data_IF_649693775597
#
_entry.id   IF_649693775597
#
_cell.length_a   1.000
_cell.length_b   1.000
_cell.length_c   1.000
_cell.angle_alpha   90.00
_cell.angle_beta   90.00
_cell.angle_gamma   90.00
#
_symmetry.space_group_name_H-M   'P 1'
#
loop_
_entity.id
_entity.type
_entity.pdbx_description
1 polymer ?
#
# COMPACT_ATOMS: atom_id res chain seq x y z
N UNK A 1 -20.18 1.99 -31.15
CA UNK A 1 -20.96 0.55 -31.24
C UNK A 1 -21.05 0.35 -29.44
N UNK A 2 -22.23 -0.27 -29.20
CA UNK A 2 -22.67 -0.56 -27.96
C UNK A 2 -21.48 -1.27 -27.13
N UNK A 3 -21.20 -1.47 -26.33
CA UNK A 3 -20.06 -2.36 -26.07
C UNK A 3 -20.97 -3.67 -25.10
N UNK A 4 -20.67 -4.45 -25.74
CA UNK A 4 -21.36 -5.93 -24.76
C UNK A 4 -20.35 -6.83 -24.16
N UNK A 5 -21.06 -7.01 -23.12
CA UNK A 5 -20.87 -7.27 -22.04
C UNK A 5 -18.70 -7.96 -21.77
N UNK A 6 -18.30 -8.42 -23.58
CA UNK A 6 -17.14 -9.13 -24.07
C UNK A 6 -16.20 -7.48 -23.94
N UNK A 7 -16.35 -6.61 -24.21
CA UNK A 7 -15.87 -5.46 -24.42
C UNK A 7 -15.70 -4.75 -22.35
N UNK A 8 -16.60 -4.82 -21.70
CA UNK A 8 -16.57 -4.70 -20.52
C UNK A 8 -15.69 -5.51 -20.03
N UNK A 9 -15.52 -6.65 -20.12
CA UNK A 9 -14.72 -7.30 -18.97
C UNK A 9 -13.48 -7.61 -19.95
N UNK A 10 -13.02 -7.14 -21.06
CA UNK A 10 -11.82 -6.75 -21.57
C UNK A 10 -11.33 -5.61 -20.48
N UNK A 11 -11.79 -4.56 -20.44
CA UNK A 11 -11.76 -3.10 -19.73
C UNK A 11 -11.67 -3.59 -18.42
N UNK A 12 -12.44 -4.66 -17.46
CA UNK A 12 -12.03 -4.77 -16.41
C UNK A 12 -10.49 -5.83 -16.12
N UNK A 13 -10.24 -6.71 -17.43
CA UNK A 13 -9.04 -7.67 -17.29
C UNK A 13 -7.90 -6.47 -17.57
N UNK A 14 -8.05 -5.08 -18.09
CA UNK A 14 -6.67 -4.53 -18.06
C UNK A 14 -5.95 -4.30 -16.53
N UNK A 15 -4.79 -4.31 -16.64
CA UNK A 15 -4.09 -3.75 -15.72
C UNK A 15 -3.40 -2.23 -15.45
N UNK A 16 -3.62 -1.36 -14.44
CA UNK A 16 -3.28 0.03 -14.82
C UNK A 16 -2.33 -0.18 -13.62
N UNK A 17 -1.09 0.30 -14.15
CA UNK A 17 0.02 0.89 -13.28
C UNK A 17 -0.02 2.29 -13.47
N UNK A 18 0.05 2.91 -11.73
CA UNK A 18 0.34 4.41 -11.72
C UNK A 18 1.64 4.51 -10.93
N UNK A 19 2.84 4.94 -11.98
CA UNK A 19 3.86 5.75 -11.25
C UNK A 19 3.87 6.82 -9.87
N UNK A 20 4.51 6.06 -8.85
CA UNK A 20 4.82 7.40 -7.56
C UNK A 20 4.51 8.18 -8.15
N UNK A 21 5.25 8.93 -8.96
CA UNK A 21 6.03 10.03 -9.31
C UNK A 21 4.28 10.94 -9.61
N UNK A 22 3.34 10.86 -10.48
CA UNK A 22 2.03 10.76 -10.20
C UNK A 22 1.27 11.04 -9.16
N UNK A 23 1.35 10.49 -7.71
CA UNK A 23 0.86 10.65 -6.77
C UNK A 23 0.77 11.51 -6.28
N UNK A 24 2.68 11.95 -5.88
CA UNK A 24 3.30 12.69 -5.47
C UNK A 24 2.77 14.26 -6.30
N UNK A 25 2.83 14.35 -7.54
CA UNK A 25 2.30 15.83 -8.47
C UNK A 25 0.98 15.83 -8.00
N UNK A 26 -0.27 15.07 -8.10
CA UNK A 26 -0.84 15.25 -7.99
C UNK A 26 -1.56 15.83 -6.72
N UNK A 27 -0.99 15.63 -5.62
CA UNK A 27 -0.56 15.75 -4.67
C UNK A 27 -0.04 17.18 -4.13
N UNK A 28 1.16 17.15 -4.55
CA UNK A 28 1.55 18.97 -4.79
C UNK A 28 0.71 20.01 -5.55
N UNK A 29 0.15 18.92 -6.83
CA UNK A 29 -0.81 20.08 -7.40
C UNK A 29 -1.99 20.78 -6.72
N UNK A 30 -2.75 19.88 -5.48
CA UNK A 30 -3.99 20.06 -4.92
C UNK A 30 -3.18 21.05 -3.85
N UNK A 31 -1.94 21.10 -3.10
CA UNK A 31 -1.57 21.65 -2.43
C UNK A 31 -1.21 23.16 -2.72
N UNK A 32 -1.15 23.31 -3.97
CA UNK A 32 -0.81 24.72 -4.96
C UNK A 32 -2.14 25.50 -5.25
N UNK A 33 -3.05 24.35 -5.84
CA UNK A 33 -4.32 25.03 -6.15
C UNK A 33 -5.77 25.30 -5.44
N UNK A 34 -5.74 24.15 -4.68
CA UNK A 34 -6.89 24.01 -3.72
C UNK A 34 -6.89 23.95 -2.13
N UNK A 35 -5.65 24.12 -2.30
CA UNK A 35 -5.23 24.11 -0.01
C UNK A 35 -5.99 25.05 0.75
N UNK A 36 -7.41 24.55 1.29
CA UNK A 36 -7.77 25.30 2.16
C UNK A 36 -9.17 25.33 1.88
N UNK A 37 -9.55 24.80 0.79
CA UNK A 37 -10.82 24.71 0.17
C UNK A 37 -10.96 23.47 -0.63
N UNK A 38 -12.88 23.38 -0.70
CA UNK A 38 -13.31 21.96 -1.48
C UNK A 38 -13.61 22.01 -2.71
N UNK A 39 -12.70 22.66 -3.36
CA UNK A 39 -12.75 22.23 -4.67
C UNK A 39 -11.56 21.29 -4.84
N UNK A 40 -11.93 20.42 -6.21
CA UNK A 40 -11.30 19.01 -6.74
C UNK A 40 -10.49 20.20 -8.20
N UNK A 41 -9.45 19.32 -7.75
CA UNK A 41 -8.32 19.79 -8.97
C UNK A 41 -8.52 18.50 -10.57
N UNK A 42 -8.52 18.68 -11.56
CA UNK A 42 -8.21 18.20 -12.70
C UNK A 42 -6.79 17.89 -13.66
N UNK A 43 -6.29 17.40 -14.05
CA UNK A 43 -5.42 17.51 -14.54
C UNK A 43 -5.05 15.92 -15.89
N UNK A 44 -4.00 16.27 -16.44
CA UNK A 44 -4.07 15.12 -17.72
C UNK A 44 -3.19 14.33 -16.94
N UNK A 45 -3.26 12.77 -17.55
CA UNK A 45 -2.63 11.56 -17.33
C UNK A 45 -1.94 11.38 -18.51
N UNK A 46 -0.41 11.22 -18.66
CA UNK A 46 0.37 11.16 -19.58
C UNK A 46 1.33 9.23 -19.35
N UNK A 47 1.44 8.89 -20.49
CA UNK A 47 1.97 7.47 -20.33
C UNK A 47 1.51 6.95 -21.52
N UNK A 48 1.85 5.28 -21.58
CA UNK A 48 2.27 5.05 -22.35
C UNK A 48 0.85 3.58 -22.41
N UNK A 49 0.19 3.40 -23.79
CA UNK A 49 -1.47 2.67 -23.36
C UNK A 49 -1.43 1.17 -24.54
N UNK A 50 -1.05 0.26 -24.15
CA UNK A 50 -0.54 -1.15 -24.85
C UNK A 50 -1.82 -1.92 -24.92
N UNK A 51 -3.06 -1.11 -24.92
CA UNK A 51 -4.86 -1.88 -24.95
C UNK A 51 -4.54 -3.04 -23.54
N UNK A 52 -3.61 -3.35 -22.79
CA UNK A 52 -3.83 -4.40 -22.65
C UNK A 52 -3.22 -3.89 -20.90
N UNK A 53 -2.08 -3.50 -20.95
CA UNK A 53 -1.38 -2.50 -19.85
C UNK A 53 -1.57 -1.13 -20.01
N UNK A 54 -1.99 -0.60 -18.83
CA UNK A 54 -1.75 0.73 -18.83
C UNK A 54 -1.14 1.37 -17.81
N UNK A 55 0.32 1.76 -18.41
CA UNK A 55 1.22 2.57 -17.15
C UNK A 55 1.00 4.16 -17.19
N UNK A 56 0.79 4.91 -16.37
CA UNK A 56 0.84 5.65 -15.90
C UNK A 56 2.08 6.08 -15.23
N UNK A 57 2.81 7.17 -16.61
CA UNK A 57 3.99 7.32 -16.37
C UNK A 57 4.14 9.39 -15.53
N UNK A 58 3.57 9.83 -16.43
CA UNK A 58 3.21 11.47 -15.71
C UNK A 58 2.00 11.93 -15.70
N UNK A 59 2.23 12.97 -15.48
CA UNK A 59 0.95 14.18 -14.81
C UNK A 59 1.24 15.47 -15.18
N UNK A 60 0.17 16.38 -15.59
CA UNK A 60 0.74 17.49 -15.18
C UNK A 60 -0.99 18.08 -15.09
N UNK A 61 -0.85 19.35 -14.28
CA UNK A 61 -2.16 20.17 -14.01
C UNK A 61 -3.15 20.99 -15.36
N UNK A 62 -4.16 20.81 -15.12
CA UNK A 62 -4.89 21.99 -15.88
C UNK A 62 -5.59 22.66 -15.32
N UNK A 63 -5.73 24.23 -15.89
CA UNK A 63 -6.20 25.61 -15.26
C UNK A 63 -7.62 24.94 -15.02
N UNK A 64 -8.52 24.10 -14.61
CA UNK A 64 -10.04 23.76 -13.93
C UNK A 64 -10.13 24.75 -13.03
N UNK A 65 -11.65 25.10 -12.90
CA UNK A 65 -12.60 25.72 -11.27
C UNK A 65 -13.73 25.06 -11.98
N UNK A 66 -14.93 24.68 -10.99
CA UNK A 66 -16.30 24.17 -10.80
C UNK A 66 -17.15 24.72 -9.65
N UNK A 67 -17.92 25.20 -10.37
CA UNK A 67 -19.12 26.44 -9.64
C UNK A 67 -19.14 25.16 -8.14
N UNK A 68 -19.20 25.55 -7.06
CA UNK A 68 -19.78 24.85 -5.64
C UNK A 68 -21.09 25.02 -5.63
N UNK A 69 -21.75 25.72 -6.67
CA UNK A 69 -23.52 25.35 -6.25
C UNK A 69 -24.16 24.37 -7.55
N UNK A 70 -23.80 24.76 -9.01
CA UNK A 70 -24.13 23.86 -9.75
C UNK A 70 -22.79 23.34 -10.14
N UNK A 71 -22.60 21.93 -10.39
CA UNK A 71 -21.93 20.79 -10.54
C UNK A 71 -21.76 21.06 -12.08
N UNK A 72 -23.19 20.74 -12.63
CA UNK A 72 -22.92 20.93 -14.40
C UNK A 72 -22.56 22.28 -15.10
N UNK A 73 -21.77 23.20 -13.99
CA UNK A 73 -20.67 24.46 -14.52
C UNK A 73 -19.30 24.09 -14.36
N UNK A 74 -18.62 24.02 -15.37
CA UNK A 74 -17.38 23.51 -15.07
C UNK A 74 -16.39 24.31 -16.27
N UNK A 75 -15.36 24.85 -16.16
CA UNK A 75 -14.21 25.26 -17.03
C UNK A 75 -13.20 24.37 -17.50
N UNK A 76 -12.41 24.13 -18.12
CA UNK A 76 -11.48 23.37 -18.43
C UNK A 76 -10.68 24.24 -19.78
N UNK A 77 -9.57 24.19 -19.79
CA UNK A 77 -8.68 24.74 -20.85
C UNK A 77 -8.38 24.24 -21.78
N UNK A 78 -8.86 23.96 -22.95
CA UNK A 78 -8.34 23.19 -23.78
C UNK A 78 -7.03 23.08 -24.67
N UNK A 79 -7.09 24.58 -24.97
CA UNK A 79 -6.05 25.52 -25.46
C UNK A 79 -4.71 25.15 -24.72
N UNK A 80 -4.45 25.02 -23.24
CA UNK A 80 -3.93 24.59 -22.60
C UNK A 80 -3.18 23.16 -22.66
N UNK A 81 -4.12 22.36 -22.65
CA UNK A 81 -4.42 20.95 -22.59
C UNK A 81 -3.63 20.32 -24.10
N UNK A 82 -3.85 21.19 -25.87
CA UNK A 82 -3.21 20.82 -26.23
C UNK A 82 -1.72 20.97 -26.71
N UNK A 83 -1.40 22.64 -26.48
CA UNK A 83 0.10 23.61 -26.04
C UNK A 83 1.27 22.62 -25.38
N UNK A 84 0.45 22.08 -24.04
CA UNK A 84 1.26 21.37 -23.67
C UNK A 84 1.16 19.73 -23.94
N UNK A 85 0.71 19.61 -24.54
CA UNK A 85 0.54 18.31 -25.38
C UNK A 85 1.75 18.03 -25.85
N UNK A 86 1.75 19.01 -26.84
CA UNK A 86 3.07 19.01 -27.74
C UNK A 86 4.42 19.59 -27.48
N UNK A 87 4.29 20.18 -26.22
CA UNK A 87 5.52 20.41 -25.41
C UNK A 87 6.15 19.29 -24.85
N UNK A 88 5.23 17.93 -24.35
CA UNK A 88 5.47 17.00 -23.92
C UNK A 88 5.85 15.77 -24.67
N UNK A 89 5.36 15.75 -25.92
CA UNK A 89 6.11 15.23 -27.10
C UNK A 89 7.20 15.22 -27.44
N UNK A 90 7.51 16.50 -27.20
CA UNK A 90 9.00 17.59 -28.25
C UNK A 90 10.03 16.54 -26.71
N UNK A 91 9.65 16.49 -25.42
CA UNK A 91 10.51 16.07 -24.39
C UNK A 91 11.01 14.28 -24.83
N UNK A 92 9.23 13.87 -24.77
CA UNK A 92 9.49 12.22 -24.81
C UNK A 92 8.02 12.05 -25.70
N UNK A 93 8.66 11.20 -26.53
CA UNK A 93 7.48 10.69 -27.48
C UNK A 93 6.91 9.44 -27.45
N UNK A 94 7.32 8.64 -26.19
CA UNK A 94 6.81 7.40 -25.67
C UNK A 94 5.52 8.17 -25.01
N UNK A 95 5.43 9.00 -24.55
CA UNK A 95 4.54 9.55 -23.36
C UNK A 95 3.44 10.48 -24.53
N UNK A 96 2.29 9.77 -24.15
CA UNK A 96 0.93 10.07 -25.09
C UNK A 96 0.08 10.66 -23.87
N UNK A 97 -1.39 11.42 -24.02
CA UNK A 97 -2.54 11.49 -23.39
C UNK A 97 -2.84 9.95 -23.33
N UNK A 98 -3.22 9.87 -22.13
CA UNK A 98 -3.75 8.48 -21.92
C UNK A 98 -5.22 8.35 -21.11
N UNK A 99 -5.26 9.74 -20.80
CA UNK A 99 -6.63 10.42 -19.93
C UNK A 99 -6.52 11.38 -18.67
N UNK A 100 -6.96 11.35 -17.95
CA UNK A 100 -7.16 12.66 -16.55
C UNK A 100 -7.30 11.74 -15.35
N UNK A 101 -6.80 12.74 -14.32
CA UNK A 101 -6.99 12.62 -13.00
C UNK A 101 -7.56 13.89 -12.26
N UNK A 102 -8.41 12.91 -11.37
CA UNK A 102 -9.15 14.43 -10.35
C UNK A 102 -8.70 14.17 -8.74
N UNK A 103 -8.74 15.40 -8.08
CA UNK A 103 -8.31 14.87 -6.31
C UNK A 103 -9.43 13.95 -5.59
N UNK A 104 -10.21 13.37 -6.12
CA UNK A 104 -11.82 13.17 -5.26
C UNK A 104 -12.65 13.74 -4.34
N UNK A 105 -13.07 13.48 -3.41
CA UNK A 105 -13.01 11.81 -3.00
C UNK A 105 -14.18 11.07 -3.56
N UNK A 106 -14.99 11.51 -4.36
CA UNK A 106 -16.81 10.76 -5.13
C UNK A 106 -16.48 10.98 -6.00
N UNK A 107 -16.76 10.41 -7.14
CA UNK A 107 -17.03 10.42 -8.54
C UNK A 107 -18.59 11.37 -8.71
N UNK A 108 -18.50 11.66 -9.84
CA UNK A 108 -19.77 12.85 -10.14
C UNK A 108 -20.33 12.04 -10.94
N UNK A 109 -21.18 13.22 -11.23
CA UNK A 109 -22.14 12.98 -12.81
C UNK A 109 -21.50 14.03 -13.58
N UNK A 110 -21.03 15.07 -12.93
CA UNK A 110 -20.38 15.68 -13.84
C UNK A 110 -19.19 15.01 -15.13
N UNK A 111 -18.61 14.34 -13.80
CA UNK A 111 -17.40 13.60 -14.58
C UNK A 111 -17.53 12.85 -15.76
N UNK A 112 -18.79 12.54 -16.35
CA UNK A 112 -19.32 11.60 -17.53
C UNK A 112 -18.76 12.91 -18.71
N UNK A 113 -19.39 14.08 -18.65
CA UNK A 113 -19.41 15.38 -19.39
C UNK A 113 -17.72 15.49 -19.70
N UNK A 114 -16.70 15.84 -18.76
CA UNK A 114 -15.76 15.75 -18.46
C UNK A 114 -14.74 15.04 -19.60
N UNK A 115 -15.07 13.51 -19.26
CA UNK A 115 -14.26 12.36 -19.83
C UNK A 115 -14.98 12.27 -21.83
N UNK A 116 -16.19 12.66 -21.49
CA UNK A 116 -16.57 12.76 -23.59
C UNK A 116 -15.81 13.89 -24.14
N UNK A 117 -15.11 14.95 -23.32
CA UNK A 117 -14.40 16.07 -23.75
C UNK A 117 -12.94 15.62 -23.93
N UNK A 118 -12.19 14.64 -23.01
CA UNK A 118 -11.20 13.97 -23.68
C UNK A 118 -10.96 12.81 -23.97
N UNK A 119 -12.40 12.50 -24.43
CA UNK A 119 -12.61 11.44 -25.91
C UNK A 119 -12.01 11.84 -26.79
N UNK A 120 -12.03 13.29 -27.30
CA UNK A 120 -11.63 14.38 -28.26
C UNK A 120 -10.20 14.02 -28.40
N UNK A 121 -9.34 13.35 -27.56
CA UNK A 121 -7.95 13.56 -27.50
C UNK A 121 -7.61 11.90 -27.75
N UNK A 122 -8.36 11.29 -27.04
CA UNK A 122 -7.96 9.38 -27.12
C UNK A 122 -9.06 9.00 -26.82
N UNK A 123 -9.58 7.47 -27.91
CA UNK A 123 -10.81 6.92 -27.83
C UNK A 123 -11.02 6.67 -26.71
N UNK A 124 -10.32 5.92 -25.71
CA UNK A 124 -10.79 5.17 -24.30
C UNK A 124 -10.08 6.37 -23.19
N UNK A 125 -9.98 7.42 -23.08
CA UNK A 125 -9.50 8.02 -21.62
C UNK A 125 -9.57 7.14 -20.33
N UNK A 126 -8.39 7.23 -19.58
CA UNK A 126 -8.69 6.38 -18.09
C UNK A 126 -9.03 7.52 -17.33
N UNK A 127 -9.60 7.48 -16.49
CA UNK A 127 -9.74 8.17 -15.52
C UNK A 127 -9.69 7.62 -13.76
N UNK A 128 -8.46 8.16 -13.40
CA UNK A 128 -7.74 8.22 -12.16
C UNK A 128 -8.25 8.71 -11.19
N UNK A 129 -9.10 8.13 -9.82
CA UNK A 129 -9.37 9.03 -8.98
C UNK A 129 -8.15 8.90 -7.84
N UNK A 130 -7.64 9.96 -7.70
CA UNK A 130 -6.44 9.66 -6.51
C UNK A 130 -6.79 10.66 -5.39
N UNK A 131 -7.16 9.91 -4.15
CA UNK A 131 -7.57 10.57 -2.89
C UNK A 131 -6.02 11.27 -2.13
N UNK A 132 -6.10 12.77 -2.16
CA UNK A 132 -5.01 13.19 -1.34
C UNK A 132 -5.13 13.23 0.07
N UNK A 133 -6.46 12.72 0.91
CA UNK A 133 -6.44 12.54 1.89
C UNK A 133 -6.10 11.26 2.58
N UNK A 134 -5.30 11.28 3.31
CA UNK A 134 -4.52 9.98 3.59
C UNK A 134 -5.53 9.21 4.62
N UNK A 135 -6.04 7.85 3.60
CA UNK A 135 -6.78 6.88 3.90
C UNK A 135 -5.77 6.03 5.14
N UNK A 136 -6.57 5.82 6.04
CA UNK A 136 -5.48 4.75 6.90
C UNK A 136 -5.26 3.30 6.32
N UNK A 137 -6.05 2.50 5.03
CA UNK A 137 -6.27 1.18 4.48
C UNK A 137 -6.32 1.62 3.26
N UNK A 138 -5.33 0.58 2.71
CA UNK A 138 -5.62 0.68 0.88
C UNK A 138 -4.87 1.29 0.34
N UNK A 139 -4.82 1.17 -1.43
CA UNK A 139 -3.94 2.05 -2.29
C UNK A 139 -5.07 3.10 -2.42
N UNK A 140 -4.61 4.43 -2.45
CA UNK A 140 -5.41 5.85 -2.12
C UNK A 140 -5.30 5.78 -3.89
N UNK A 141 -5.55 5.02 -4.92
CA UNK A 141 -5.60 5.20 -6.65
C UNK A 141 -7.24 4.71 -6.81
N UNK A 142 -7.97 4.61 -7.36
CA UNK A 142 -9.02 4.27 -8.19
C UNK A 142 -8.94 4.44 -9.49
N UNK A 143 -9.14 3.37 -10.33
CA UNK A 143 -9.14 3.38 -11.55
C UNK A 143 -10.39 3.32 -12.47
N UNK A 144 -11.15 3.91 -13.34
CA UNK A 144 -12.35 3.60 -14.11
C UNK A 144 -11.83 3.88 -15.45
N UNK A 145 -13.07 3.66 -16.28
CA UNK A 145 -13.14 3.96 -17.95
C UNK A 145 -14.12 3.83 -18.16
N UNK A 146 -14.91 4.79 -18.78
CA UNK A 146 -16.09 5.11 -19.34
C UNK A 146 -16.79 4.12 -20.10
N UNK A 147 -17.72 3.48 -20.28
CA UNK A 147 -18.44 2.18 -20.82
C UNK A 147 -19.88 2.70 -21.53
N UNK A 148 -20.42 2.58 -22.14
CA UNK A 148 -21.80 2.62 -22.38
C UNK A 148 -22.73 0.66 -22.20
N UNK A 149 -23.39 0.99 -21.06
CA UNK A 149 -23.74 0.06 -20.78
C UNK A 149 -25.40 -0.19 -21.58
N UNK A 150 -26.12 -1.10 -22.19
CA UNK A 150 -27.54 -1.33 -21.96
C UNK A 150 -27.86 -2.27 -20.81
N UNK A 151 -28.68 -1.26 -20.14
CA UNK A 151 -29.07 -1.60 -18.97
C UNK A 151 -30.31 -3.23 -19.52
N UNK A 152 -30.13 -4.53 -19.07
CA UNK A 152 -30.75 -5.74 -19.21
C UNK A 152 -32.69 -4.98 -18.04
N UNK A 153 -33.03 -4.08 -18.27
CA UNK A 153 -34.26 -3.73 -17.97
C UNK A 153 -34.72 -2.62 -18.58
N UNK A 154 -34.92 -2.45 -20.14
CA UNK A 154 -35.29 -2.08 -21.65
C UNK A 154 -35.03 -0.80 -21.57
N UNK A 155 -34.18 0.01 -20.74
CA UNK A 155 -34.12 1.27 -20.33
C UNK A 155 -33.01 1.91 -21.08
N UNK A 156 -32.72 3.04 -21.56
CA UNK A 156 -31.92 3.98 -22.37
C UNK A 156 -30.60 3.42 -22.02
N UNK A 157 -29.63 3.25 -23.04
CA UNK A 157 -28.03 3.26 -23.10
C UNK A 157 -27.74 4.01 -22.38
N UNK A 158 -27.07 3.42 -21.05
CA UNK A 158 -26.48 4.89 -19.84
C UNK A 158 -24.92 4.61 -19.99
N UNK A 159 -24.17 5.93 -20.03
CA UNK A 159 -22.89 5.54 -20.29
C UNK A 159 -22.76 5.90 -18.27
N UNK A 160 -21.62 4.76 -18.36
CA UNK A 160 -21.23 4.20 -16.79
C UNK A 160 -19.61 4.22 -16.78
N UNK A 161 -19.39 4.10 -15.36
CA UNK A 161 -17.72 4.10 -15.44
C UNK A 161 -17.34 2.72 -14.58
N UNK A 162 -16.86 1.85 -15.08
CA UNK A 162 -16.47 0.39 -15.10
C UNK A 162 -15.07 0.41 -14.09
N UNK A 163 -14.87 0.65 -12.41
CA UNK A 163 -13.69 -0.05 -11.79
C UNK A 163 -12.92 -1.09 -12.22
N UNK A 164 -11.69 -0.63 -12.84
CA UNK A 164 -10.51 -1.08 -13.13
C UNK A 164 -9.65 -1.55 -12.07
N UNK A 165 -8.89 -2.64 -11.54
CA UNK A 165 -7.60 -2.91 -10.43
C UNK A 165 -6.77 -1.88 -11.24
N UNK A 166 -6.30 -1.13 -10.13
CA UNK A 166 -5.60 -0.21 -10.02
C UNK A 166 -3.62 -0.58 -9.40
N UNK A 167 -2.23 -0.61 -9.62
CA UNK A 167 -1.48 -0.90 -9.07
C UNK A 167 -0.45 0.41 -9.24
N UNK A 168 0.22 0.72 -7.86
CA UNK A 168 1.54 1.39 -8.25
C UNK A 168 2.78 0.56 -8.30
N UNK A 169 3.08 1.03 -9.39
CA UNK A 169 4.41 0.68 -10.08
C UNK A 169 5.74 1.73 -9.93
N UNK A 170 6.82 1.65 -9.72
CA UNK A 170 7.54 2.48 -9.37
C UNK A 170 8.76 1.81 -10.44
N UNK A 171 9.61 2.74 -11.47
CA UNK A 171 10.43 2.38 -11.84
C UNK A 171 11.93 2.20 -11.47
N UNK A 172 13.14 1.29 -11.27
CA UNK A 172 14.43 1.44 -10.66
C UNK A 172 14.85 3.00 -10.48
N UNK A 173 14.74 3.89 -10.87
CA UNK A 173 15.17 5.10 -10.73
C UNK A 173 14.29 5.72 -10.10
N UNK A 174 13.10 5.65 -9.25
CA UNK A 174 11.70 6.06 -8.68
C UNK A 174 11.94 4.79 -7.55
N UNK A 175 12.15 3.81 -7.94
CA UNK A 175 12.33 3.57 -6.34
C UNK A 175 13.12 3.33 -5.88
N UNK A 176 14.57 3.93 -6.29
CA UNK A 176 15.69 4.15 -5.42
C UNK A 176 15.19 5.75 -4.51
N UNK A 177 14.77 6.89 -5.52
CA UNK A 177 14.01 7.62 -4.60
C UNK A 177 12.81 7.61 -3.64
N UNK A 178 11.57 6.71 -3.55
CA UNK A 178 10.85 6.42 -2.84
C UNK A 178 11.67 5.70 -1.44
N UNK A 179 12.46 5.11 -1.93
CA UNK A 179 12.91 4.09 -0.53
C UNK A 179 14.34 5.12 0.19
N UNK A 180 14.55 5.73 -0.33
CA UNK A 180 15.29 7.27 0.44
C UNK A 180 14.35 7.82 0.93
N UNK A 181 13.22 8.22 0.79
CA UNK A 181 12.29 9.53 1.53
C UNK A 181 11.80 8.27 2.40
N UNK A 182 11.41 7.18 2.74
CA UNK A 182 11.03 6.29 3.16
C UNK A 182 11.85 5.78 4.36
N UNK A 183 13.09 5.90 4.68
CA UNK A 183 14.18 5.48 5.55
C UNK A 183 14.06 5.93 6.58
N UNK A 184 13.25 6.71 7.13
CA UNK A 184 13.24 7.63 7.98
C UNK A 184 12.09 7.12 8.99
N UNK A 185 10.77 6.66 8.07
CA UNK A 185 9.42 5.96 8.29
C UNK A 185 9.82 4.59 8.45
N UNK A 186 10.31 3.90 7.93
CA UNK A 186 10.39 2.29 7.54
C UNK A 186 11.28 1.58 8.87
N UNK A 187 10.74 1.87 9.55
CA UNK A 187 11.33 0.46 10.64
C UNK A 187 12.41 -0.82 10.33
N UNK A 188 13.63 -0.39 9.73
CA UNK A 188 14.59 -1.55 9.43
C UNK A 188 14.41 -2.21 10.37
N UNK A 189 13.99 -1.79 11.88
CA UNK A 189 14.77 -2.86 13.24
C UNK A 189 13.03 -3.70 12.84
N UNK A 190 12.58 -3.98 12.43
CA UNK A 190 10.77 -4.93 12.61
C UNK A 190 11.12 -6.23 11.93
N UNK A 191 11.45 -7.24 12.45
CA UNK A 191 11.57 -8.68 11.94
C UNK A 191 10.78 -9.00 10.96
N UNK A 192 10.75 -9.89 9.82
CA UNK A 192 9.81 -10.72 8.80
C UNK A 192 8.69 -11.35 9.18
N UNK A 193 8.61 -11.86 10.62
CA UNK A 193 7.63 -11.83 11.33
C UNK A 193 6.51 -11.26 11.97
N UNK A 194 6.84 -9.93 12.35
CA UNK A 194 6.32 -8.67 12.84
C UNK A 194 5.44 -8.28 11.78
N UNK A 195 6.49 -8.02 10.56
CA UNK A 195 5.77 -7.15 9.47
C UNK A 195 4.40 -8.17 8.48
N UNK A 196 4.62 -9.38 8.76
CA UNK A 196 3.60 -10.32 8.48
C UNK A 196 2.30 -10.43 9.21
N UNK A 197 2.65 -10.39 10.57
CA UNK A 197 1.55 -10.10 11.84
C UNK A 197 0.91 -8.74 11.70
N UNK A 198 1.57 -7.99 11.13
CA UNK A 198 0.83 -6.22 11.26
C UNK A 198 0.04 -6.56 9.93
N UNK A 199 0.86 -7.15 8.53
CA UNK A 199 -0.16 -7.42 7.74
C UNK A 199 -1.33 -8.28 7.44
N UNK A 200 -1.43 -8.97 8.35
CA UNK A 200 -2.71 -10.13 8.45
C UNK A 200 -3.98 -8.99 9.17
N UNK A 201 -3.25 -8.33 10.01
CA UNK A 201 -4.40 -7.38 10.96
C UNK A 201 -5.04 -6.59 9.92
N UNK A 202 -3.78 -5.48 9.36
CA UNK A 202 -4.11 -4.90 8.41
C UNK A 202 -5.43 -4.82 7.52
N UNK A 203 -5.07 -6.15 7.08
CA UNK A 203 -6.15 -7.20 6.33
C UNK A 203 -7.15 -7.70 6.23
N UNK A 204 -7.10 -8.16 7.87
CA UNK A 204 -8.45 -8.41 8.79
C UNK A 204 -9.54 -6.65 8.87
N UNK A 205 -8.54 -5.70 9.10
CA UNK A 205 -9.29 -4.32 9.65
C UNK A 205 -9.97 -4.08 8.10
N UNK A 206 -9.36 -3.85 6.86
CA UNK A 206 -9.82 -4.05 5.48
C UNK A 206 -11.20 -4.59 5.37
N UNK A 207 -10.79 -5.81 5.64
CA UNK A 207 -12.22 -6.75 5.08
C UNK A 207 -13.16 -5.94 5.85
N UNK A 208 -13.06 -6.04 7.42
CA UNK A 208 -14.38 -5.68 8.19
C UNK A 208 -14.60 -4.15 7.69
N UNK A 209 -13.98 -2.90 7.52
CA UNK A 209 -14.35 -1.82 7.07
C UNK A 209 -15.11 -2.27 5.41
N UNK A 210 -14.84 -2.68 4.87
CA UNK A 210 -15.37 -3.15 3.48
C UNK A 210 -16.92 -3.98 3.58
N UNK A 211 -17.08 -4.84 4.59
CA UNK A 211 -18.45 -5.44 4.95
C UNK A 211 -19.14 -4.47 5.71
N UNK A 212 -18.66 -3.53 6.13
CA UNK A 212 -19.54 -2.67 6.78
C UNK A 212 -20.11 -1.84 5.79
N UNK A 213 -19.53 -1.31 4.60
CA UNK A 213 -20.32 -0.58 3.66
C UNK A 213 -20.87 -1.15 2.89
N UNK A 214 -21.13 -3.00 2.88
CA UNK A 214 -22.00 -3.49 2.11
C UNK A 214 -23.30 -3.48 2.96
N UNK A 215 -22.72 -3.83 4.25
CA UNK A 215 -23.89 -3.64 4.94
C UNK A 215 -24.88 -2.19 4.69
N UNK A 216 -23.90 -0.54 4.98
CA UNK A 216 -24.44 0.34 4.99
C UNK A 216 -25.17 0.75 4.22
N UNK A 217 -24.72 0.28 2.39
CA UNK A 217 -25.55 0.16 1.33
C UNK A 217 -27.04 -0.88 1.52
N UNK A 218 -26.76 -2.09 2.11
CA UNK A 218 -27.79 -2.78 1.95
C UNK A 218 -29.09 -1.97 2.62
N UNK A 219 -28.40 -1.50 4.27
CA UNK A 219 -29.52 -0.72 4.96
C UNK A 219 -30.21 0.18 3.98
N UNK A 220 -29.41 1.09 3.22
CA UNK A 220 -30.08 2.42 2.30
C UNK A 220 -31.07 2.01 1.42
N UNK A 221 -30.92 0.84 0.56
CA UNK A 221 -31.27 -0.11 -0.15
C UNK A 221 -33.06 -0.17 0.27
N UNK A 222 -32.59 -1.25 1.77
CA UNK A 222 -33.88 -0.83 2.48
C UNK A 222 -34.62 0.08 2.66
N UNK A 223 -34.31 1.57 3.65
CA UNK A 223 -34.61 2.25 3.50
C UNK A 223 -35.44 3.12 2.70
N UNK A 224 -35.15 2.63 1.32
CA UNK A 224 -35.64 3.32 -0.03
C UNK A 224 -34.94 4.74 -0.59
N UNK A 225 -33.61 5.09 -0.11
CA UNK A 225 -32.85 5.83 -0.23
C UNK A 225 -32.05 5.71 -1.98
N UNK A 226 -31.76 4.56 -1.72
CA UNK A 226 -31.32 3.89 -3.23
C UNK A 226 -31.92 3.16 -4.15
N UNK A 227 -32.20 3.12 -5.50
CA UNK A 227 -32.64 2.35 -5.74
C UNK A 227 -32.05 0.96 -5.92
N UNK A 228 -32.30 -0.40 -6.24
CA UNK A 228 -31.84 -1.55 -6.30
C UNK A 228 -31.27 -2.09 -7.22
N UNK A 229 -30.17 -2.27 -7.14
CA UNK A 229 -29.36 -2.80 -8.12
C UNK A 229 -28.89 -4.02 -8.60
N UNK A 230 -29.76 -4.97 -9.38
CA UNK A 230 -29.41 -6.23 -9.64
C UNK A 230 -28.06 -6.87 -9.60
N UNK A 231 -27.71 -6.38 -10.44
CA UNK A 231 -26.21 -6.50 -10.42
C UNK A 231 -25.18 -6.80 -9.35
N UNK A 232 -25.07 -6.19 -8.07
CA UNK A 232 -24.41 -6.21 -6.47
C UNK A 232 -25.32 -7.02 -6.40
N UNK A 233 -26.69 -6.91 -6.40
CA UNK A 233 -27.02 -8.52 -5.34
C UNK A 233 -26.43 -9.60 -5.67
N UNK A 234 -26.51 -9.79 -6.97
CA UNK A 234 -26.12 -11.57 -7.77
C UNK A 234 -24.92 -11.80 -7.50
N UNK A 235 -24.19 -10.79 -7.46
CA UNK A 235 -22.66 -10.59 -6.82
C UNK A 235 -22.40 -11.08 -5.56
N UNK A 236 -23.01 -10.49 -4.56
CA UNK A 236 -23.23 -10.71 -3.20
C UNK A 236 -24.52 -12.46 -2.80
N UNK A 237 -24.80 -12.84 -4.05
CA UNK A 237 -25.38 -13.63 -3.80
C UNK A 237 -24.57 -14.97 -3.86
N UNK A 238 -23.37 -14.85 -4.88
CA UNK A 238 -22.30 -15.30 -5.27
C UNK A 238 -21.01 -15.75 -3.91
N UNK A 239 -21.17 -14.67 -2.82
CA UNK A 239 -20.53 -14.70 -2.11
C UNK A 239 -21.27 -15.68 -1.40
N UNK A 240 -22.75 -15.80 -0.54
CA UNK A 240 -22.71 -16.67 0.31
C UNK A 240 -23.02 -17.63 -0.36
N UNK A 241 -22.99 -17.78 -1.65
CA UNK A 241 -23.03 -19.34 -1.89
C UNK A 241 -21.64 -20.02 -1.88
N UNK A 242 -20.72 -18.80 -2.26
CA UNK A 242 -19.20 -19.17 -2.30
C UNK A 242 -18.63 -19.57 -0.43
N UNK A 243 -19.39 -19.38 0.33
CA UNK A 243 -19.30 -19.44 2.17
C UNK A 243 -19.02 -21.12 2.06
N UNK A 244 -17.41 -21.37 2.76
CA UNK A 244 -17.15 -22.61 3.04
C UNK A 244 -17.89 -23.14 4.51
N UNK A 245 -18.63 -23.78 4.14
CA UNK A 245 -20.03 -24.30 5.19
C UNK A 245 -18.31 -25.51 6.24
N UNK A 246 -17.94 -25.29 7.12
CA UNK A 246 -17.49 -26.49 7.64
C UNK A 246 -18.14 -27.65 8.25
N UNK A 247 -19.47 -28.10 8.08
CA UNK A 247 -20.44 -28.76 8.59
C UNK A 247 -21.16 -29.54 7.41
N UNK A 248 -20.92 -29.55 6.58
CA UNK A 248 -21.51 -30.68 5.88
C UNK A 248 -21.32 -32.15 5.73
N UNK A 249 -22.36 -32.69 6.14
CA UNK A 249 -22.42 -34.02 5.91
C UNK A 249 -22.15 -34.65 4.37
N UNK A 250 -21.30 -35.64 4.23
CA UNK A 250 -21.34 -36.37 3.07
C UNK A 250 -22.69 -36.32 2.75
N UNK A 251 -22.72 -36.07 1.37
CA UNK A 251 -23.78 -36.06 0.38
C UNK A 251 -23.53 -37.18 -0.28
N UNK A 252 -23.64 -38.22 0.11
CA UNK A 252 -23.37 -39.51 -0.17
C UNK A 252 -24.41 -40.99 0.38
N UNK A 253 -24.36 -40.64 1.89
CA UNK A 253 -25.54 -41.49 2.37
C UNK A 253 -27.36 -41.43 2.10
N UNK A 254 -27.33 -41.91 1.21
CA UNK A 254 -28.58 -42.19 1.29
C UNK A 254 -29.86 -42.66 2.77
N UNK A 255 -30.74 -42.14 2.72
CA UNK A 255 -31.64 -42.49 3.86
C UNK A 255 -32.23 -43.80 3.43
N UNK A 256 -31.97 -44.02 2.35
CA UNK A 256 -32.11 -45.83 2.59
C UNK A 256 -31.97 -46.07 3.28
N UNK A 257 -30.88 -46.38 3.39
CA UNK A 257 -29.71 -47.76 4.19
C UNK A 257 -29.81 -47.84 5.63
N UNK A 258 -30.54 -46.62 6.64
CA UNK A 258 -30.92 -46.52 7.70
C UNK A 258 -31.61 -47.50 8.13
N UNK A 259 -32.92 -48.42 7.42
CA UNK A 259 -33.49 -49.31 7.99
C UNK A 259 -33.65 -50.40 8.03
N UNK A 260 -32.76 -50.84 7.68
CA UNK A 260 -32.44 -52.48 7.56
C UNK A 260 -31.42 -53.25 8.81
N UNK A 261 -30.47 -52.60 9.42
CA UNK A 261 -29.99 -52.79 10.74
C UNK A 261 -29.98 -52.38 12.11
N UNK A 262 -31.09 -53.06 13.15
CA UNK A 262 -31.21 -52.52 14.29
C UNK A 262 -29.76 -52.84 14.56
N UNK A 263 -29.02 -51.91 15.22
CA UNK A 263 -27.79 -51.80 15.95
C UNK A 263 -27.40 -50.71 16.39
N UNK A 264 -27.60 -49.10 17.08
CA UNK A 264 -26.55 -48.28 17.44
C UNK A 264 -27.27 -46.93 17.29
N UNK A 265 -27.04 -45.93 17.83
CA UNK A 265 -27.45 -44.18 17.97
C UNK A 265 -26.86 -44.12 16.53
N UNK A 266 -27.12 -42.90 15.70
CA UNK A 266 -25.87 -42.53 14.80
C UNK A 266 -25.23 -41.68 15.83
N UNK A 267 -23.80 -42.16 16.22
CA UNK A 267 -22.90 -41.35 16.41
C UNK A 267 -23.05 -40.07 15.67
N UNK A 268 -23.19 -38.91 16.80
CA UNK A 268 -22.92 -37.58 16.64
C UNK A 268 -21.02 -37.35 15.95
N UNK A 269 -20.32 -38.01 14.94
CA UNK A 269 -18.88 -37.67 14.68
C UNK A 269 -19.26 -37.50 13.51
N UNK A 270 -20.10 -36.86 12.64
CA UNK A 270 -19.71 -36.47 11.20
C UNK A 270 -18.90 -35.04 11.31
N UNK A 271 -17.62 -35.24 12.03
CA UNK A 271 -16.78 -34.51 11.45
C UNK A 271 -16.07 -33.93 10.48
N UNK A 272 -16.85 -33.20 9.99
CA UNK A 272 -16.25 -32.67 8.67
C UNK A 272 -15.38 -33.20 8.15
N UNK A 273 -14.80 -34.00 6.79
CA UNK A 273 -13.86 -34.53 6.02
C UNK A 273 -12.71 -33.25 5.80
N UNK A 274 -13.50 -31.76 5.81
CA UNK A 274 -12.45 -30.64 5.92
C UNK A 274 -11.78 -30.62 7.17
N UNK A 275 -12.67 -30.39 8.11
CA UNK A 275 -12.57 -30.15 9.35
C UNK A 275 -11.07 -31.52 10.32
N UNK A 276 -11.42 -32.22 9.37
CA UNK A 276 -10.49 -33.29 9.84
C UNK A 276 -9.08 -32.90 9.21
N UNK A 277 -9.10 -32.59 8.07
CA UNK A 277 -8.14 -32.26 6.86
C UNK A 277 -7.49 -31.13 7.76
N UNK A 278 -8.03 -30.18 8.50
CA UNK A 278 -7.50 -28.75 8.61
C UNK A 278 -6.72 -28.78 10.02
N UNK A 279 -7.16 -30.05 10.70
CA UNK A 279 -7.08 -30.87 11.92
C UNK A 279 -5.63 -31.59 11.71
N UNK A 280 -5.51 -31.88 10.35
CA UNK A 280 -4.22 -32.72 10.33
C UNK A 280 -3.14 -31.60 9.69
N UNK A 281 -2.81 -31.01 8.81
CA UNK A 281 -2.27 -29.71 8.38
C UNK A 281 -2.30 -29.16 9.99
N UNK A 282 -2.51 -28.49 10.43
CA UNK A 282 -2.57 -27.70 12.17
C UNK A 282 -1.02 -28.64 12.38
N UNK A 283 -1.89 -29.77 13.44
CA UNK A 283 -0.91 -30.87 13.22
C UNK A 283 0.59 -31.00 13.00
N UNK A 284 0.43 -31.04 11.84
CA UNK A 284 1.97 -30.89 10.65
C UNK A 284 2.76 -29.78 10.97
N UNK A 285 2.00 -29.06 10.91
CA UNK A 285 2.51 -27.57 11.14
C UNK A 285 3.21 -27.39 12.72
N UNK A 286 2.90 -27.71 13.60
CA UNK A 286 3.27 -27.55 14.96
C UNK A 286 4.45 -28.85 15.07
N UNK A 287 4.18 -29.58 14.74
CA UNK A 287 5.49 -30.51 14.68
C UNK A 287 6.70 -30.03 13.71
N UNK A 288 6.59 -29.54 12.44
CA UNK A 288 8.02 -28.48 12.32
C UNK A 288 7.89 -27.76 12.97
N UNK A 289 7.23 -26.40 13.85
CA UNK A 289 7.88 -25.60 14.53
C UNK A 289 8.54 -26.07 15.79
N UNK A 290 7.63 -27.59 16.27
CA UNK A 290 8.58 -28.01 17.43
C UNK A 290 10.08 -28.28 16.87
N UNK A 291 10.21 -29.25 16.35
CA UNK A 291 11.51 -29.73 15.17
C UNK A 291 12.41 -28.30 15.04
N UNK A 292 11.78 -26.91 14.62
CA UNK A 292 12.47 -25.69 14.00
C UNK A 292 13.04 -25.07 15.98
N UNK A 293 12.31 -25.13 16.75
CA UNK A 293 12.71 -24.92 17.87
C UNK A 293 13.49 -25.68 18.67
N UNK A 294 13.47 -27.12 18.42
CA UNK A 294 14.60 -27.92 19.38
C UNK A 294 15.89 -27.47 18.59
N UNK A 295 16.14 -27.39 17.11
CA UNK A 295 16.81 -26.99 16.32
C UNK A 295 18.01 -25.69 16.78
N UNK A 296 17.04 -24.50 17.48
CA UNK A 296 17.31 -23.05 17.97
C UNK A 296 17.97 -23.38 19.18
N UNK A 297 17.28 -24.44 19.96
CA UNK A 297 17.90 -24.73 21.22
C UNK A 297 19.19 -25.18 21.13
N UNK A 298 19.49 -26.18 20.66
CA UNK A 298 20.92 -26.40 20.02
C UNK A 298 21.96 -25.36 19.71
N UNK A 299 21.59 -24.76 18.69
CA UNK A 299 22.25 -23.46 18.43
C UNK A 299 22.26 -23.08 19.31
N UNK A 300 21.91 -22.04 19.85
CA UNK A 300 22.05 -21.14 21.24
C UNK A 300 22.45 -22.25 22.33
N UNK A 301 22.65 -23.17 22.01
CA UNK A 301 23.91 -24.08 23.08
C UNK A 301 25.00 -23.87 23.05
N UNK A 302 25.39 -24.28 21.51
CA UNK A 302 27.09 -23.89 20.99
C UNK A 302 27.59 -22.35 20.92
N UNK A 303 26.18 -21.66 20.69
CA UNK A 303 27.06 -20.39 20.37
C UNK A 303 26.94 -20.07 22.44
N UNK A 304 26.53 -20.48 23.47
CA UNK A 304 27.14 -20.35 24.91
C UNK A 304 28.15 -21.11 25.25
N UNK A 305 28.38 -22.13 24.19
CA UNK A 305 29.76 -22.92 24.66
C UNK A 305 30.53 -22.07 24.04
N UNK A 306 30.45 -21.69 22.92
CA UNK A 306 31.79 -21.05 22.24
C UNK A 306 32.08 -19.47 23.01
N UNK A 307 31.17 -18.57 23.19
CA UNK A 307 31.61 -18.05 23.98
C UNK A 307 31.84 -18.00 25.72
N UNK A 308 31.71 -19.12 25.74
CA UNK A 308 32.09 -19.27 27.44
C UNK A 308 33.99 -19.42 27.35
N UNK A 309 33.83 -20.59 25.73
CA UNK A 309 35.65 -20.97 25.84
C UNK A 309 36.41 -19.53 25.36
N UNK A 310 35.68 -18.34 24.56
CA UNK A 310 36.37 -16.92 23.98
C UNK A 310 36.79 -16.25 25.65
N UNK A 311 35.39 -16.77 26.34
CA UNK A 311 35.90 -16.06 27.70
C UNK A 311 36.76 -16.40 28.74
N UNK A 312 36.81 -17.72 28.14
CA UNK A 312 38.08 -18.15 28.97
C UNK A 312 39.77 -17.84 28.81
N UNK A 313 39.79 -18.29 27.22
CA UNK A 313 40.62 -17.75 26.50
C UNK A 313 40.93 -16.15 26.69
N UNK A 314 40.28 -15.39 26.87
CA UNK A 314 40.53 -14.03 27.13
C UNK A 314 40.91 -13.76 28.35
N UNK A 315 40.41 -14.50 29.12
CA UNK A 315 40.77 -14.37 31.16
C UNK A 315 42.40 -14.59 31.12
N UNK A 316 42.55 -16.01 30.28
CA UNK A 316 44.02 -16.15 30.38
C UNK A 316 44.84 -15.35 29.54
N UNK A 317 44.49 -14.76 28.59
CA UNK A 317 45.79 -14.06 27.95
C UNK A 317 45.77 -12.41 28.77
N UNK A 318 44.84 -12.15 29.66
CA UNK A 318 44.73 -11.19 30.67
C UNK A 318 45.56 -11.61 31.51
N UNK A 319 45.68 -12.90 33.04
CA UNK A 319 46.38 -13.31 32.96
C UNK A 319 47.78 -13.13 32.95
N UNK A 320 48.10 -14.03 31.66
CA UNK A 320 49.78 -14.02 31.23
C UNK A 320 50.11 -12.41 31.09
N UNK A 321 49.05 -11.46 30.46
CA UNK A 321 49.62 -9.91 30.34
C UNK A 321 50.21 -9.63 31.69
N UNK A 322 49.29 -10.23 32.93
CA UNK A 322 49.32 -9.24 34.35
C UNK A 322 50.82 -10.15 35.33
N UNK A 323 50.95 -11.58 34.85
CA UNK A 323 52.35 -12.15 35.45
C UNK A 323 53.19 -11.82 34.69
N UNK A 324 53.10 -11.30 33.06
CA UNK A 324 54.94 -10.96 32.36
C UNK A 324 55.14 -9.73 32.87
N UNK A 325 54.12 -8.58 33.46
CA UNK A 325 54.72 -7.51 33.98
C UNK A 325 55.48 -7.48 35.31
N UNK A 326 55.58 -8.83 35.89
CA UNK A 326 56.06 -8.99 37.49
C UNK A 326 57.26 -9.47 36.70
N UNK A 327 58.04 -9.86 35.69
CA UNK A 327 59.21 -10.47 35.62
C UNK A 327 60.45 -9.23 35.07
N UNK A 328 59.58 -8.56 34.70
CA UNK A 328 60.52 -7.37 33.96
C UNK A 328 60.16 -6.11 34.75
N UNK A 329 60.98 -6.08 36.07
CA UNK A 329 61.36 -4.94 36.38
C UNK A 329 62.72 -4.38 36.41
N UNK A 330 62.95 -3.32 35.98
CA UNK A 330 64.50 -2.39 36.07
C UNK A 330 64.44 -2.01 34.03
N UNK A 331 64.29 -1.09 33.13
CA UNK A 331 64.60 0.15 32.74
C UNK A 331 63.59 1.02 32.08
N UNK A 332 62.94 1.97 32.23
CA UNK A 332 63.20 3.17 31.33
C UNK A 332 62.17 3.40 29.93
N UNK A 333 61.51 4.37 30.83
CA UNK A 333 60.97 5.35 29.74
C UNK A 333 59.82 4.96 28.78
N UNK A 334 58.51 5.95 28.83
CA UNK A 334 58.42 6.73 27.77
C UNK A 334 56.85 5.97 27.12
N UNK A 335 55.94 7.72 27.09
CA UNK A 335 54.42 7.22 26.43
C UNK A 335 53.67 6.19 26.25
N UNK A 336 52.56 6.95 26.38
CA UNK A 336 50.89 7.45 26.16
C UNK A 336 50.26 5.81 25.31
N UNK A 337 49.59 5.60 25.31
CA UNK A 337 48.44 4.68 25.07
C UNK A 337 47.29 4.52 25.47
N UNK A 338 46.34 5.19 24.76
CA UNK A 338 44.82 5.57 24.42
C UNK A 338 44.19 3.90 25.27
N UNK A 339 43.10 4.41 26.13
CA UNK A 339 41.88 3.81 26.25
C UNK A 339 40.99 3.69 25.78
N UNK A 340 41.07 2.72 24.42
CA UNK A 340 40.20 1.99 23.52
C UNK A 340 39.24 1.26 24.80
N UNK A 341 38.19 1.50 25.11
CA UNK A 341 36.97 0.90 25.47
C UNK A 341 36.04 -0.06 24.19
N UNK A 342 36.04 -1.52 23.78
CA UNK A 342 35.14 -1.80 23.01
C UNK A 342 34.00 -2.43 23.73
N UNK A 343 32.77 -1.53 24.43
CA UNK A 343 31.50 -2.03 24.43
C UNK A 343 30.60 -1.74 23.65
N UNK A 344 30.19 -1.95 23.17
CA UNK A 344 28.87 -1.71 22.44
C UNK A 344 27.58 -1.28 23.34
N UNK A 345 27.63 0.11 23.45
CA UNK A 345 25.26 -0.20 23.18
C UNK A 345 25.19 0.24 21.54
N UNK A 346 23.40 -0.25 21.39
CA UNK A 346 23.11 0.29 20.79
C UNK A 346 22.15 1.66 21.20
N UNK A 347 22.09 2.71 20.07
CA UNK A 347 21.08 3.80 19.61
C UNK A 347 21.39 4.92 19.03
N UNK A 348 21.24 5.37 18.07
CA UNK A 348 20.47 6.75 17.20
C UNK A 348 21.53 8.10 17.55
N UNK A 349 21.12 8.75 16.26
CA UNK A 349 21.10 10.46 16.81
C UNK A 349 22.54 11.18 16.20
N UNK A 350 22.61 12.02 15.04
CA UNK A 350 22.92 12.88 14.36
C UNK A 350 24.18 13.76 14.80
N UNK A 351 25.14 14.11 13.59
CA UNK A 351 25.92 15.10 13.34
C UNK A 351 25.36 16.52 13.33
N UNK A 352 25.94 17.69 13.81
CA UNK A 352 25.57 18.85 13.11
C UNK A 352 27.11 19.36 13.43
N UNK A 353 27.86 19.76 12.75
CA UNK A 353 29.69 20.52 12.15
C UNK A 353 29.37 21.79 13.01
N UNK A 354 30.26 22.30 13.63
CA UNK A 354 31.34 23.10 12.94
C UNK A 354 32.86 23.07 12.42
N UNK A 355 33.77 23.94 11.79
CA UNK A 355 34.94 24.60 11.36
C UNK A 355 35.94 25.33 12.20
N UNK A 356 37.01 25.21 12.10
CA UNK A 356 37.76 25.78 13.49
C UNK A 356 38.25 27.42 12.63
N UNK A 357 38.16 28.15 13.71
CA UNK A 357 39.15 29.48 13.27
C UNK A 357 39.30 30.57 14.28
N UNK A 358 39.78 30.64 15.36
CA UNK A 358 40.75 31.66 15.45
C UNK A 358 40.53 33.02 15.87
N UNK A 359 40.91 34.23 17.17
CA UNK A 359 41.51 35.32 17.53
C UNK A 359 41.16 36.07 18.67
N UNK A 360 42.11 35.81 18.81
CA UNK A 360 42.36 36.94 19.77
C UNK A 360 41.88 38.37 20.11
N UNK A 361 41.33 39.04 21.09
CA UNK A 361 40.87 40.21 21.62
C UNK A 361 41.43 41.49 20.86
N UNK A 362 41.28 42.47 21.68
CA UNK A 362 40.45 43.52 22.58
C UNK A 362 39.53 44.67 22.16
N UNK A 363 38.96 45.03 23.61
CA UNK A 363 38.73 46.30 23.52
C UNK A 363 37.20 47.26 23.24
N UNK A 364 36.73 47.77 24.03
CA UNK A 364 35.66 48.82 23.89
C UNK A 364 34.31 48.87 24.24
N UNK A 365 34.32 49.52 25.65
CA UNK A 365 33.21 50.28 25.91
C UNK A 365 32.23 51.11 25.54
N UNK A 366 30.91 51.43 26.47
CA UNK A 366 29.61 52.23 26.37
C UNK A 366 28.11 51.21 25.95
N UNK A 367 27.76 51.28 27.22
CA UNK A 367 26.43 52.20 27.44
C UNK A 367 24.89 51.95 26.58
N UNK A 368 23.93 51.65 27.60
CA UNK A 368 22.42 52.18 27.26
C UNK A 368 21.56 51.68 25.82
N UNK A 369 20.32 51.38 26.16
CA UNK A 369 19.30 51.40 27.24
C UNK A 369 18.39 51.01 26.64
N UNK A 370 17.25 50.84 26.88
CA UNK A 370 15.65 50.95 26.94
C UNK A 370 14.65 49.70 26.83
N UNK A 371 14.09 49.44 28.05
CA UNK A 371 12.68 49.02 28.60
C UNK A 371 12.26 49.06 27.02
N UNK A 372 11.17 47.93 26.95
CA UNK A 372 9.97 48.02 27.08
C UNK A 372 9.49 46.32 26.96
#
# INVERSE_FOLDING_TARGET
MPATTAETLSLVTRNVSVAPLVLLSVADHYGRSAKGTRKRVVGVLLGQNDGKNVRVSNSFAVPFEEDEKDPSVWFLDHNYVESMNDMFKKVNAREKLIGWYHSGPKLRASDLEINELFKRYTPNPLLVIIDVQPKEVGVPTDAYFAVEEIKDDGTTTSKTFVHTPSIIEAEEAEEIGVEHLLRDIRDVAVGTLSTRITSQLQSLQGLHLRLRDIGQYLQKVLDGDLPVNHAILGNLQDVFNLLPNLSTPKMGSSPAAALANGAGMPSQTDNSELARAMSVKTNDQLMTIYLSSLIRAITAFHDLIENKIQNRQQQEEKDDKVNGKKDDGVIGNKADKDVKINGVPNKDMKDEKPEPGKGRDPTGDRKKDGRL
#
